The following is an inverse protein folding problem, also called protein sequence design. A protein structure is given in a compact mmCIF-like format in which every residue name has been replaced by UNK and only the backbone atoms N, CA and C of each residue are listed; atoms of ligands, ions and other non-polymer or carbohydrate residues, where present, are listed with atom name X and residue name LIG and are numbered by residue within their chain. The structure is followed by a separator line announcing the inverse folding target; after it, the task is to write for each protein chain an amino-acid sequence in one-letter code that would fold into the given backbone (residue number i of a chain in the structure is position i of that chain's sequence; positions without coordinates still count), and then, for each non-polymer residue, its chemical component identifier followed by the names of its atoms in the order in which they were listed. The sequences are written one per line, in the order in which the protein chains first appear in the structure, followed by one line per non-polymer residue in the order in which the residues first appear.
data_IF_168623016241
#
_entry.id   IF_168623016241
#
_cell.length_a   1.000
_cell.length_b   1.000
_cell.length_c   1.000
_cell.angle_alpha   90.00
_cell.angle_beta   90.00
_cell.angle_gamma   90.00
#
_symmetry.space_group_name_H-M   'P 1'
#
loop_
_entity.id
_entity.type
_entity.pdbx_description
1 polymer ?
#
# COMPACT_ATOMS: atom_id res chain seq x y z
N UNK A 1 4.33 33.25 -23.78
CA UNK A 1 5.45 31.92 -23.90
C UNK A 1 6.02 32.04 -22.27
N UNK A 2 7.19 31.63 -21.21
CA UNK A 2 6.64 30.45 -21.16
C UNK A 2 6.67 30.37 -19.76
N UNK A 3 5.74 28.74 -18.72
CA UNK A 3 5.68 28.79 -17.28
C UNK A 3 7.30 28.35 -17.40
N UNK A 4 7.54 28.48 -15.76
CA UNK A 4 8.58 28.10 -14.97
C UNK A 4 8.10 27.58 -13.53
N UNK A 5 7.49 26.24 -13.56
CA UNK A 5 7.31 25.78 -12.36
C UNK A 5 8.69 25.70 -11.82
N UNK A 6 8.53 25.91 -10.18
CA UNK A 6 9.73 25.82 -9.49
C UNK A 6 9.01 25.11 -8.32
N UNK A 7 9.38 24.28 -7.47
CA UNK A 7 9.44 23.41 -6.46
C UNK A 7 9.29 24.33 -4.94
N UNK A 8 9.20 23.91 -3.73
CA UNK A 8 9.96 24.29 -2.44
C UNK A 8 8.54 24.90 -1.36
N UNK A 9 7.83 23.95 -0.64
CA UNK A 9 8.12 22.54 -0.39
C UNK A 9 8.80 22.92 0.90
N UNK A 10 9.77 24.13 1.14
CA UNK A 10 10.55 23.72 1.80
C UNK A 10 10.78 25.65 2.99
N UNK A 11 9.84 26.14 2.72
CA UNK A 11 9.77 27.45 3.01
C UNK A 11 8.60 27.03 5.00
N UNK A 12 8.20 26.72 5.10
CA UNK A 12 7.52 25.60 6.29
C UNK A 12 7.86 25.12 7.39
N UNK A 13 9.56 24.91 6.94
CA UNK A 13 10.79 24.69 8.20
C UNK A 13 11.50 25.37 8.58
N UNK A 14 11.36 26.31 8.75
CA UNK A 14 12.28 27.48 9.76
C UNK A 14 11.66 28.36 10.33
N UNK A 15 11.16 27.95 11.68
CA UNK A 15 10.70 28.62 12.82
C UNK A 15 11.22 28.19 13.51
N UNK A 16 11.94 27.35 13.93
CA UNK A 16 12.94 27.18 15.05
C UNK A 16 13.77 28.35 15.68
N UNK A 17 13.15 29.30 16.39
CA UNK A 17 13.65 30.54 16.37
C UNK A 17 13.20 31.71 16.75
N UNK A 18 12.01 32.07 17.44
CA UNK A 18 11.64 33.33 18.11
C UNK A 18 11.25 33.32 19.40
N UNK A 19 12.16 33.18 20.26
CA UNK A 19 11.78 33.16 22.03
C UNK A 19 11.35 35.18 22.03
N UNK A 20 10.23 35.02 22.65
CA UNK A 20 9.56 36.23 22.70
C UNK A 20 10.89 36.68 23.91
N UNK A 21 11.21 37.76 22.73
CA UNK A 21 11.77 38.76 23.55
C UNK A 21 11.09 40.05 24.60
N UNK A 22 10.83 39.94 25.77
CA UNK A 22 10.44 40.89 27.00
C UNK A 22 10.52 42.14 25.92
N UNK A 23 9.31 42.61 25.66
CA UNK A 23 9.33 44.12 25.52
C UNK A 23 7.73 44.80 24.75
N UNK A 24 6.60 44.20 25.21
CA UNK A 24 5.47 44.82 24.32
C UNK A 24 4.25 44.10 25.05
N UNK A 25 3.67 44.68 26.31
CA UNK A 25 2.96 44.35 27.07
C UNK A 25 1.85 45.41 27.37
N UNK A 26 1.88 45.88 26.11
CA UNK A 26 0.78 46.94 26.04
C UNK A 26 -0.56 46.42 25.29
N UNK A 27 -0.62 45.37 24.85
CA UNK A 27 -1.89 44.99 24.17
C UNK A 27 -2.87 43.62 24.94
N UNK A 28 -2.73 43.82 26.06
CA UNK A 28 -3.71 42.37 26.60
C UNK A 28 -4.93 42.49 26.93
N UNK A 29 -5.80 43.57 26.42
CA UNK A 29 -7.12 43.48 25.37
C UNK A 29 -7.18 42.90 24.26
N UNK A 30 -6.41 42.22 23.56
CA UNK A 30 -6.71 41.58 22.46
C UNK A 30 -6.06 40.40 22.41
N UNK A 31 -5.35 39.86 23.26
CA UNK A 31 -5.05 38.59 23.49
C UNK A 31 -5.72 37.28 23.87
N UNK A 32 -6.80 37.86 24.66
CA UNK A 32 -8.07 36.95 24.97
C UNK A 32 -8.37 36.37 23.29
N UNK A 33 -8.76 37.10 22.27
CA UNK A 33 -9.39 36.75 21.51
C UNK A 33 -8.50 35.70 20.49
N UNK A 34 -7.06 36.20 20.38
CA UNK A 34 -6.08 35.54 19.69
C UNK A 34 -5.89 33.73 20.34
N UNK A 35 -5.71 33.85 21.69
CA UNK A 35 -5.13 32.58 22.48
C UNK A 35 -6.69 31.63 22.26
N UNK A 36 -7.69 32.11 22.17
CA UNK A 36 -8.82 31.37 21.48
C UNK A 36 -8.71 30.53 20.31
N UNK A 37 -8.45 31.89 19.32
CA UNK A 37 -8.37 30.88 18.23
C UNK A 37 -6.89 29.75 17.95
N UNK A 38 -5.89 30.48 18.80
CA UNK A 38 -4.61 29.67 19.15
C UNK A 38 -4.97 28.09 19.61
N UNK A 39 -6.30 28.19 20.51
CA UNK A 39 -6.53 27.02 21.04
C UNK A 39 -7.76 26.45 20.33
N UNK A 40 -8.64 26.85 19.84
CA UNK A 40 -9.60 26.31 18.60
C UNK A 40 -8.82 25.64 17.77
N UNK A 41 -7.74 26.33 16.98
CA UNK A 41 -6.82 26.18 15.81
C UNK A 41 -6.16 24.90 16.59
N UNK A 42 -5.70 24.63 17.73
CA UNK A 42 -5.39 23.37 18.33
C UNK A 42 -6.06 22.52 18.55
N UNK A 43 -7.32 22.22 18.76
CA UNK A 43 -8.21 21.37 19.15
C UNK A 43 -8.68 21.15 17.46
N UNK A 44 -9.17 22.09 16.85
CA UNK A 44 -9.15 21.33 15.30
C UNK A 44 -8.28 20.62 14.65
N UNK A 45 -6.90 20.97 15.25
CA UNK A 45 -5.65 20.04 14.67
C UNK A 45 -5.53 18.58 15.36
N UNK A 46 -5.85 18.73 16.44
CA UNK A 46 -6.03 17.34 17.30
C UNK A 46 -7.25 16.85 17.10
N UNK A 47 -8.68 17.20 16.67
CA UNK A 47 -9.93 16.81 16.19
C UNK A 47 -9.69 16.26 14.59
N UNK A 48 -8.90 16.90 13.77
CA UNK A 48 -8.11 16.63 12.57
C UNK A 48 -7.11 15.38 12.70
N UNK A 49 -6.83 15.64 13.52
CA UNK A 49 -5.69 14.38 13.80
C UNK A 49 -6.36 13.07 13.86
N UNK A 50 -7.74 12.88 14.47
CA UNK A 50 -8.19 11.69 14.68
C UNK A 50 -9.05 11.51 13.01
N UNK A 51 -8.51 10.26 12.31
CA UNK A 51 -9.60 9.72 11.67
C UNK A 51 -8.68 9.88 9.85
N UNK A 52 -7.78 10.34 9.53
CA UNK A 52 -7.30 9.96 8.20
C UNK A 52 -6.85 8.28 8.21
N UNK A 53 -7.80 7.50 8.68
CA UNK A 53 -7.43 6.22 8.36
C UNK A 53 -6.52 5.93 6.78
N UNK A 54 -5.04 6.54 7.37
CA UNK A 54 -4.42 5.85 5.52
C UNK A 54 -4.69 4.24 5.32
N UNK A 55 -5.49 4.39 4.14
CA UNK A 55 -5.78 2.70 3.70
C UNK A 55 -4.42 2.06 3.23
N UNK A 56 -3.96 1.55 4.35
CA UNK A 56 -3.07 0.50 3.71
C UNK A 56 -3.65 -0.21 2.23
N UNK A 57 -2.30 -0.59 1.49
CA UNK A 57 -2.61 -1.47 0.41
C UNK A 57 -3.27 -2.69 0.99
N UNK A 58 -2.96 -3.49 1.86
CA UNK A 58 -4.00 -4.56 2.16
C UNK A 58 -5.01 -4.43 2.80
N UNK A 59 -5.92 -3.35 3.07
CA UNK A 59 -7.39 -3.20 3.65
C UNK A 59 -8.20 -3.40 2.61
N UNK A 60 -8.97 -3.74 2.94
CA UNK A 60 -10.34 -4.20 2.05
C UNK A 60 -10.79 -2.69 1.29
N UNK A 61 -10.92 -1.36 2.06
CA UNK A 61 -11.11 -0.36 1.32
C UNK A 61 -10.20 0.15 0.30
N UNK A 62 -8.88 -0.62 0.05
CA UNK A 62 -7.84 -0.23 -0.89
C UNK A 62 -7.77 -0.44 -2.49
N UNK A 63 -7.91 0.96 -3.10
CA UNK A 63 -8.62 0.94 -4.42
C UNK A 63 -7.86 0.90 -5.39
N UNK A 64 -5.97 0.55 -4.65
CA UNK A 64 -5.00 -0.22 -5.87
C UNK A 64 -5.24 -0.94 -6.65
N UNK A 65 -4.60 -0.87 -7.47
CA UNK A 65 -4.74 -1.92 -8.65
C UNK A 65 -4.09 -3.32 -8.24
N UNK A 66 -4.50 -4.37 -8.25
CA UNK A 66 -4.16 -5.80 -8.06
C UNK A 66 -4.18 -6.37 -8.90
N UNK A 67 -3.74 -7.89 -8.18
CA UNK A 67 -3.39 -8.81 -9.66
C UNK A 67 -3.54 -10.22 -9.05
N UNK A 68 -4.32 -10.94 -9.33
CA UNK A 68 -4.17 -12.53 -9.33
C UNK A 68 -2.92 -13.26 -9.83
N UNK A 69 -2.11 -14.36 -9.22
CA UNK A 69 -0.95 -14.65 -9.76
C UNK A 69 -0.94 -16.27 -9.25
N UNK A 70 -0.28 -16.61 -9.76
CA UNK A 70 -0.07 -18.13 -9.55
C UNK A 70 1.50 -18.55 -9.42
N UNK A 71 2.29 -19.34 -8.35
CA UNK A 71 3.09 -20.14 -8.78
C UNK A 71 3.48 -21.48 -9.10
N UNK A 72 3.91 -21.59 -9.96
CA UNK A 72 3.51 -23.10 -10.12
C UNK A 72 5.40 -23.97 -10.29
N UNK A 73 4.99 -25.42 -10.50
CA UNK A 73 6.72 -25.80 -10.65
C UNK A 73 6.58 -25.70 -11.73
N UNK A 74 8.20 -25.71 -12.69
CA UNK A 74 8.27 -25.78 -14.21
C UNK A 74 8.50 -26.99 -14.43
N UNK A 75 8.61 -28.22 -13.82
CA UNK A 75 8.71 -29.47 -14.25
C UNK A 75 7.36 -30.21 -14.34
N UNK A 76 6.03 -29.91 -13.63
CA UNK A 76 5.17 -30.50 -13.70
C UNK A 76 4.46 -29.38 -14.06
N UNK A 77 4.31 -28.62 -14.11
CA UNK A 77 3.45 -27.34 -14.48
C UNK A 77 2.53 -26.91 -13.72
N UNK A 78 2.27 -27.84 -12.41
CA UNK A 78 1.25 -27.65 -11.36
C UNK A 78 1.25 -26.08 -10.58
N UNK A 79 -0.01 -25.78 -10.09
CA UNK A 79 -0.03 -24.66 -9.17
C UNK A 79 0.05 -24.99 -7.72
N UNK A 80 1.46 -24.99 -7.28
CA UNK A 80 1.80 -25.27 -5.46
C UNK A 80 0.85 -23.74 -5.03
N UNK A 81 1.00 -22.54 -5.23
CA UNK A 81 0.32 -21.58 -4.86
C UNK A 81 -0.69 -20.37 -5.61
N UNK A 82 -1.88 -20.37 -5.16
CA UNK A 82 -2.16 -18.74 -6.24
C UNK A 82 -2.06 -17.88 -4.65
N UNK A 83 -2.24 -16.26 -5.36
CA UNK A 83 -2.60 -15.47 -4.12
C UNK A 83 -2.82 -14.43 -5.33
N UNK A 84 -3.02 -13.09 -4.26
CA UNK A 84 -3.43 -11.66 -5.01
C UNK A 84 -2.23 -10.42 -4.38
N UNK A 85 -1.59 -9.33 -5.03
CA UNK A 85 -1.01 -8.88 -5.08
C UNK A 85 -0.86 -7.16 -5.49
N UNK A 86 -0.88 -6.14 -4.74
CA UNK A 86 -0.65 -4.73 -5.68
C UNK A 86 0.59 -4.53 -5.46
N UNK A 87 1.23 -5.09 -5.70
CA UNK A 87 2.55 -4.45 -5.98
C UNK A 87 2.77 -4.45 -7.42
N UNK A 88 4.16 -3.67 -8.17
CA UNK A 88 4.33 -3.55 -9.20
C UNK A 88 4.52 -4.67 -10.04
N UNK A 89 3.91 -4.54 -11.64
CA UNK A 89 4.28 -5.72 -12.58
C UNK A 89 5.46 -5.04 -13.42
N UNK A 90 6.48 -6.20 -13.54
CA UNK A 90 7.52 -6.10 -14.48
C UNK A 90 6.86 -5.49 -15.92
N UNK A 91 7.88 -4.96 -16.66
CA UNK A 91 7.47 -4.92 -18.16
C UNK A 91 7.52 -6.26 -18.83
N UNK A 92 8.03 -7.48 -18.11
CA UNK A 92 8.10 -8.81 -18.17
C UNK A 92 6.23 -9.52 -17.90
N UNK A 93 5.83 -8.73 -17.33
CA UNK A 93 4.61 -8.76 -16.95
C UNK A 93 4.38 -9.87 -15.72
N UNK A 94 5.31 -10.03 -14.51
CA UNK A 94 5.64 -10.91 -13.61
C UNK A 94 5.32 -9.99 -12.81
N UNK A 95 5.30 -10.03 -11.08
CA UNK A 95 4.57 -9.10 -10.42
C UNK A 95 6.06 -9.14 -9.71
N UNK A 96 6.49 -8.26 -8.93
CA UNK A 96 7.44 -8.12 -8.10
C UNK A 96 7.59 -8.63 -6.84
N UNK A 97 6.41 -9.20 -6.26
CA UNK A 97 6.64 -9.64 -4.46
C UNK A 97 6.58 -11.14 -5.09
N UNK A 98 5.72 -11.43 -6.12
CA UNK A 98 5.76 -12.73 -6.35
C UNK A 98 7.28 -13.55 -6.88
N UNK A 99 7.67 -12.69 -8.00
CA UNK A 99 9.29 -13.11 -7.98
C UNK A 99 10.21 -13.20 -6.96
N UNK A 100 9.91 -12.20 -5.99
CA UNK A 100 10.69 -12.20 -4.59
C UNK A 100 10.60 -13.67 -4.01
N UNK A 101 9.38 -14.02 -4.04
CA UNK A 101 8.80 -15.79 -3.49
C UNK A 101 9.59 -16.74 -4.01
N UNK A 102 9.64 -16.46 -5.65
CA UNK A 102 10.05 -17.42 -5.95
C UNK A 102 11.41 -18.20 -6.06
N UNK A 103 12.12 -17.14 -6.22
CA UNK A 103 13.59 -17.21 -6.22
C UNK A 103 14.23 -17.15 -4.65
N UNK A 104 13.20 -17.00 -3.61
CA UNK A 104 13.35 -17.45 -2.31
C UNK A 104 13.41 -18.48 -1.95
N UNK A 105 11.86 -19.30 -2.88
CA UNK A 105 11.97 -20.68 -2.88
C UNK A 105 12.69 -21.15 -3.63
N UNK A 106 13.61 -21.14 -4.87
CA UNK A 106 14.28 -21.82 -5.07
C UNK A 106 15.59 -21.65 -4.80
N UNK A 107 16.33 -20.79 -4.10
CA UNK A 107 17.26 -20.75 -3.92
C UNK A 107 17.12 -21.50 -2.28
N UNK A 108 16.41 -21.76 -1.37
CA UNK A 108 15.81 -22.93 -0.33
C UNK A 108 16.39 -24.17 -0.73
N UNK A 109 15.43 -24.47 -2.29
CA UNK A 109 15.63 -25.48 -2.68
C UNK A 109 16.78 -25.83 -3.39
N UNK A 110 17.86 -25.24 -3.44
CA UNK A 110 18.93 -24.90 -4.16
C UNK A 110 18.66 -25.39 -5.46
N UNK A 111 17.61 -25.04 -6.17
CA UNK A 111 17.27 -25.28 -7.56
C UNK A 111 16.30 -24.34 -8.30
N UNK A 112 16.37 -24.28 -9.45
CA UNK A 112 15.41 -23.32 -9.83
C UNK A 112 14.27 -24.31 -10.46
N UNK A 113 13.36 -24.25 -9.53
CA UNK A 113 12.02 -25.24 -9.67
C UNK A 113 10.93 -24.55 -10.39
N UNK A 114 10.74 -23.51 -9.94
CA UNK A 114 9.43 -23.18 -9.36
C UNK A 114 9.53 -21.34 -10.32
N UNK A 115 8.20 -21.43 -11.26
CA UNK A 115 7.69 -20.07 -11.59
C UNK A 115 6.57 -19.16 -10.83
N UNK A 116 6.78 -18.00 -12.07
CA UNK A 116 5.02 -17.32 -12.12
C UNK A 116 4.53 -16.81 -12.91
N UNK A 117 3.37 -17.13 -12.96
CA UNK A 117 2.55 -16.03 -13.66
C UNK A 117 1.11 -15.10 -13.14
N UNK A 118 0.83 -14.18 -14.03
CA UNK A 118 -0.52 -13.06 -13.58
C UNK A 118 -1.74 -14.23 -14.10
N UNK A 119 -2.65 -14.42 -13.61
CA UNK A 119 -3.74 -15.16 -14.47
C UNK A 119 -4.65 -13.60 -14.59
N UNK A 120 -4.84 -12.94 -14.04
CA UNK A 120 -5.76 -11.62 -14.23
C UNK A 120 -5.12 -10.41 -13.16
N UNK A 121 -5.12 -9.51 -14.22
CA UNK A 121 -5.36 -7.70 -13.93
C UNK A 121 -6.56 -7.32 -13.12
N UNK A 122 -6.37 -6.47 -11.99
CA UNK A 122 -7.67 -6.09 -11.74
C UNK A 122 -7.11 -4.95 -11.68
N UNK A 123 -8.15 -3.38 -12.46
CA UNK A 123 -7.68 -2.09 -12.54
C UNK A 123 -7.83 -1.49 -11.21
N UNK A 124 -6.92 -0.31 -10.91
CA UNK A 124 -7.74 0.30 -9.28
C UNK A 124 -9.29 0.93 -9.88
N UNK A 125 -9.99 0.71 -8.42
CA UNK A 125 -10.71 1.40 -8.62
C UNK A 125 -11.62 0.95 -6.93
N UNK A 126 -12.90 1.46 -6.93
CA UNK A 126 -14.09 0.93 -5.63
C UNK A 126 -14.01 -0.47 -5.87
N UNK A 127 -13.97 -1.46 -4.72
CA UNK A 127 -13.92 -2.33 -4.14
C UNK A 127 -12.68 -3.13 -5.00
N UNK A 128 -11.63 -2.64 -6.07
CA UNK A 128 -10.82 -3.34 -6.33
C UNK A 128 -10.28 -4.54 -5.60
N UNK A 129 -9.91 -4.26 -4.20
CA UNK A 129 -9.15 -5.26 -3.44
C UNK A 129 -10.29 -6.50 -3.15
N UNK A 130 -11.42 -5.63 -2.72
CA UNK A 130 -12.02 -7.27 -2.59
C UNK A 130 -12.77 -7.87 -3.81
N UNK A 131 -12.91 -7.45 -4.66
CA UNK A 131 -12.60 -7.70 -6.36
C UNK A 131 -11.43 -8.89 -6.41
N UNK A 132 -10.23 -8.91 -6.09
CA UNK A 132 -9.16 -9.34 -5.93
C UNK A 132 -9.68 -10.82 -4.99
N UNK A 133 -10.09 -10.58 -3.85
CA UNK A 133 -10.37 -11.23 -2.95
C UNK A 133 -10.83 -12.35 -3.43
N UNK A 134 -12.26 -12.34 -3.87
CA UNK A 134 -13.47 -13.00 -4.78
C UNK A 134 -12.34 -13.97 -5.57
N UNK A 135 -11.55 -13.07 -6.98
CA UNK A 135 -11.29 -14.12 -7.73
C UNK A 135 -9.83 -14.63 -7.17
N UNK A 136 -9.03 -14.88 -6.06
CA UNK A 136 -8.44 -15.25 -5.12
C UNK A 136 -9.21 -16.71 -4.91
N UNK A 137 -10.52 -16.48 -4.13
CA UNK A 137 -10.85 -17.47 -3.60
C UNK A 137 -11.68 -18.95 -4.73
N UNK A 138 -12.04 -17.90 -5.56
CA UNK A 138 -12.74 -18.43 -6.90
C UNK A 138 -11.24 -19.49 -7.44
N UNK A 139 -10.33 -18.67 -7.95
CA UNK A 139 -9.32 -19.98 -8.48
C UNK A 139 -8.49 -20.50 -7.29
N UNK A 140 -8.56 -20.41 -6.08
CA UNK A 140 -8.32 -21.41 -5.23
C UNK A 140 -9.18 -22.83 -4.84
N UNK A 141 -9.71 -22.68 -4.83
CA UNK A 141 -11.39 -23.72 -4.81
C UNK A 141 -10.90 -24.12 -6.25
N UNK A 142 -11.34 -23.55 -7.43
CA UNK A 142 -10.71 -24.50 -8.44
C UNK A 142 -9.40 -25.06 -8.49
N UNK A 143 -8.27 -24.76 -8.19
CA UNK A 143 -6.92 -25.24 -8.39
C UNK A 143 -7.15 -26.53 -7.40
N UNK A 144 -7.63 -26.48 -5.84
CA UNK A 144 -8.31 -27.24 -5.24
C UNK A 144 -8.84 -28.84 -5.55
N UNK A 145 -10.59 -28.39 -6.49
CA UNK A 145 -10.45 -29.44 -7.14
C UNK A 145 -10.16 -30.06 -8.44
N UNK A 146 -8.68 -29.05 -8.93
CA UNK A 146 -7.90 -29.79 -9.67
C UNK A 146 -6.86 -30.97 -8.94
N UNK A 147 -7.10 -30.87 -7.49
CA UNK A 147 -5.78 -31.49 -7.06
C UNK A 147 -4.12 -31.16 -7.02
N UNK A 148 -4.46 -29.36 -7.39
CA UNK A 148 -3.45 -28.29 -7.41
C UNK A 148 -3.59 -27.68 -5.83
N UNK A 149 -1.99 -26.77 -5.50
CA UNK A 149 -2.03 -26.21 -4.77
C UNK A 149 -1.50 -26.95 -3.49
N UNK A 150 -0.12 -26.81 -3.28
CA UNK A 150 0.91 -27.88 -1.76
C UNK A 150 0.74 -26.73 -0.45
N UNK A 151 -0.07 -27.95 0.24
CA UNK A 151 -0.36 -27.32 1.53
C UNK A 151 1.12 -26.85 2.43
N UNK A 152 1.98 -27.28 1.95
CA UNK A 152 3.33 -26.63 2.42
C UNK A 152 3.74 -24.78 1.55
N UNK A 153 2.53 -24.92 0.83
CA UNK A 153 3.20 -23.77 0.09
C UNK A 153 2.42 -22.27 -0.18
N UNK A 154 0.40 -22.98 0.56
CA UNK A 154 -0.28 -21.97 0.32
C UNK A 154 -1.22 -22.81 1.40
N UNK A 155 -1.39 -21.98 2.58
CA UNK A 155 -2.01 -22.44 3.50
C UNK A 155 -3.36 -21.29 3.76
N UNK A 156 -4.18 -20.34 3.04
CA UNK A 156 -5.51 -19.39 3.03
C UNK A 156 -5.38 -19.41 1.40
N UNK A 157 -6.24 -18.73 1.31
CA UNK A 157 -7.00 -18.26 0.19
C UNK A 157 -7.41 -16.74 0.98
#
# INVERSE_FOLDING_TARGET
MQAQKGDWGDALISSAGLLPLVGDVAKVGKLGKDVKIIETAIDAVKESKTTIKVVNGNSRKSQKAQHLYEIFDKETGEVVKTGISGGKITKKGKSYRVTQQVNKWNRMNKKDVFNSRIVRKIPAGKNAREKALQAEKANAIRLRNEGQLDAKYHKRP
#
